data_IF_447709672987
#
_entry.id   IF_447709672987
#
_cell.length_a   1.000
_cell.length_b   1.000
_cell.length_c   1.000
_cell.angle_alpha   90.00
_cell.angle_beta   90.00
_cell.angle_gamma   90.00
#
_symmetry.space_group_name_H-M   'P 1'
#
loop_
_entity.id
_entity.type
_entity.pdbx_description
1 polymer ?
#
# COMPACT_ATOMS: atom_id res chain seq x y z
N UNK A 1 -19.41 0.76 1.62
CA UNK A 1 -17.78 1.03 2.39
C UNK A 1 -17.73 -0.09 3.38
N UNK A 2 -16.78 -0.86 2.87
CA UNK A 2 -15.59 -1.82 3.94
C UNK A 2 -15.62 -1.19 5.28
N UNK A 3 -16.13 -2.23 6.28
CA UNK A 3 -15.75 -1.10 7.48
C UNK A 3 -14.19 -1.36 7.77
N UNK A 4 -13.82 0.18 8.69
CA UNK A 4 -12.39 0.15 8.76
C UNK A 4 -11.65 -0.83 9.73
N UNK A 5 -12.71 -1.65 10.07
CA UNK A 5 -12.08 -3.31 10.77
C UNK A 5 -11.91 -4.31 9.77
N UNK A 6 -11.95 -4.24 8.94
CA UNK A 6 -11.99 -4.96 7.41
C UNK A 6 -10.60 -5.03 6.87
N UNK A 7 -9.94 -3.76 6.84
CA UNK A 7 -8.34 -3.40 6.00
C UNK A 7 -7.03 -3.69 7.08
N UNK A 8 -6.93 -5.17 6.82
CA UNK A 8 -6.18 -5.69 7.73
C UNK A 8 -4.65 -4.92 7.21
N UNK A 9 -4.64 -4.02 6.35
CA UNK A 9 -3.50 -3.11 5.89
C UNK A 9 -2.98 -1.95 7.03
N UNK A 10 -4.77 -1.29 7.75
CA UNK A 10 -4.21 -0.31 8.06
C UNK A 10 -4.55 -1.08 9.12
N UNK A 11 -5.23 -1.72 10.08
CA UNK A 11 -4.88 -2.22 11.15
C UNK A 11 -3.20 -2.88 11.55
N UNK A 12 -2.65 -3.34 9.90
CA UNK A 12 -1.06 -3.13 10.51
C UNK A 12 -0.45 -2.01 10.72
N UNK A 13 -0.91 -0.75 9.97
CA UNK A 13 -0.10 0.54 10.21
C UNK A 13 -0.70 0.81 11.57
N UNK A 14 -1.58 0.86 11.91
CA UNK A 14 -2.23 1.47 13.82
C UNK A 14 -1.42 0.54 14.70
N UNK A 15 -0.86 -0.91 14.43
CA UNK A 15 -0.12 -1.55 15.39
C UNK A 15 1.23 -0.96 15.35
N UNK A 16 1.83 -0.37 14.11
CA UNK A 16 2.94 -0.23 13.68
C UNK A 16 3.53 1.44 14.72
N UNK A 17 2.51 2.32 14.12
CA UNK A 17 2.48 3.51 15.42
C UNK A 17 2.31 3.48 16.55
N UNK A 18 1.50 2.72 16.95
CA UNK A 18 1.41 2.48 18.44
C UNK A 18 2.74 1.28 19.21
N UNK A 19 2.95 0.80 18.63
CA UNK A 19 4.07 -0.28 19.38
C UNK A 19 5.34 1.04 18.83
N UNK A 20 5.67 1.85 17.78
CA UNK A 20 6.20 3.05 18.04
C UNK A 20 6.38 4.21 18.54
N UNK A 21 5.14 3.89 19.68
CA UNK A 21 5.27 4.97 20.58
C UNK A 21 4.18 6.20 20.12
N UNK A 22 3.91 5.92 19.06
CA UNK A 22 3.29 7.01 17.89
C UNK A 22 1.68 7.07 17.66
N UNK A 23 1.22 7.95 17.52
CA UNK A 23 -0.64 8.08 17.32
C UNK A 23 -0.93 8.39 15.86
N UNK A 24 -1.18 7.52 15.13
CA UNK A 24 -1.75 7.26 13.54
C UNK A 24 -2.88 8.67 13.63
N UNK A 25 -2.45 9.36 12.80
CA UNK A 25 -3.27 10.85 12.36
C UNK A 25 -4.57 10.25 11.54
N UNK A 26 -5.80 9.70 12.33
CA UNK A 26 -7.00 9.24 11.32
C UNK A 26 -7.46 10.33 10.24
N UNK A 27 -7.26 11.04 10.20
CA UNK A 27 -7.58 12.62 9.22
C UNK A 27 -6.60 12.82 8.47
N UNK A 28 -5.28 11.59 8.20
CA UNK A 28 -4.66 11.32 6.80
C UNK A 28 -4.78 10.20 6.03
N UNK A 29 -5.54 9.25 6.56
CA UNK A 29 -6.24 8.34 6.10
C UNK A 29 -7.19 8.62 5.09
N UNK A 30 -6.92 8.13 3.73
CA UNK A 30 -7.44 8.72 2.63
C UNK A 30 -8.14 7.24 2.06
N UNK A 31 -9.39 7.19 2.32
CA UNK A 31 -10.42 6.24 1.30
C UNK A 31 -10.82 6.68 0.36
N UNK A 32 -10.67 5.31 -0.55
CA UNK A 32 -10.64 5.73 -1.94
C UNK A 32 -12.23 6.14 -2.05
N UNK A 33 -12.95 7.13 -2.91
CA UNK A 33 -13.77 7.99 -2.96
C UNK A 33 -13.70 9.25 -3.95
N UNK A 34 -15.23 9.58 -4.22
CA UNK A 34 -15.31 10.43 -5.10
C UNK A 34 -14.50 11.68 -4.76
N UNK A 35 -13.54 12.52 -4.82
CA UNK A 35 -12.99 13.57 -4.06
C UNK A 35 -12.18 13.46 -3.04
N UNK A 36 -11.04 12.10 -2.94
CA UNK A 36 -9.75 11.68 -2.33
C UNK A 36 -9.03 12.58 -2.72
N UNK A 37 -8.88 12.66 -4.03
CA UNK A 37 -7.63 13.27 -4.90
C UNK A 37 -7.34 14.59 -4.35
N UNK A 38 -8.97 15.59 -4.35
CA UNK A 38 -9.25 16.99 -3.76
C UNK A 38 -8.45 17.52 -2.66
N UNK A 39 -8.80 15.78 -1.26
CA UNK A 39 -8.49 16.19 0.01
C UNK A 39 -6.77 15.79 0.10
N UNK A 40 -6.53 15.04 -0.88
CA UNK A 40 -4.84 14.96 -0.91
C UNK A 40 -4.22 16.59 -1.27
N UNK A 41 -4.79 16.92 -2.22
CA UNK A 41 -4.31 18.36 -3.14
C UNK A 41 -4.30 19.41 -1.68
N UNK A 42 -5.47 19.23 -0.90
CA UNK A 42 -6.14 20.34 0.56
C UNK A 42 -4.77 19.94 1.87
N UNK A 43 -4.75 18.55 1.87
CA UNK A 43 -3.30 18.17 2.74
C UNK A 43 -2.26 18.99 2.56
N UNK A 44 -1.73 18.59 1.52
CA UNK A 44 -0.69 19.39 1.09
C UNK A 44 -0.11 21.09 1.10
N UNK A 45 -1.03 21.55 0.30
CA UNK A 45 -1.37 22.90 0.27
C UNK A 45 -1.83 23.27 2.07
N UNK A 46 -2.20 22.67 3.02
CA UNK A 46 -2.11 23.05 4.12
C UNK A 46 -0.93 23.07 5.03
N UNK A 47 -0.59 21.70 4.95
CA UNK A 47 0.73 20.99 5.99
C UNK A 47 1.84 21.03 4.90
N UNK A 48 2.16 21.38 3.38
CA UNK A 48 3.10 20.99 3.19
C UNK A 48 3.55 19.77 2.51
N UNK A 49 5.03 19.78 2.12
CA UNK A 49 5.57 18.26 1.94
C UNK A 49 5.40 16.99 2.58
N UNK A 50 4.61 16.09 2.68
CA UNK A 50 4.87 14.77 3.45
C UNK A 50 5.60 14.22 3.30
N UNK A 51 5.79 13.66 4.53
CA UNK A 51 7.62 12.64 5.02
C UNK A 51 7.24 11.67 4.23
N UNK A 52 6.04 11.22 4.46
CA UNK A 52 5.74 9.37 3.68
C UNK A 52 4.52 9.86 3.22
N UNK A 53 4.25 8.85 2.13
CA UNK A 53 3.17 8.56 1.76
C UNK A 53 2.76 6.44 1.54
N UNK A 54 2.10 6.30 2.33
CA UNK A 54 1.81 4.90 2.05
C UNK A 54 0.10 4.69 1.17
N UNK A 55 0.49 4.47 -0.09
CA UNK A 55 -0.26 4.13 -1.49
C UNK A 55 -1.14 2.87 -1.59
N UNK A 56 -2.12 1.86 -1.13
CA UNK A 56 -2.41 0.76 -1.55
C UNK A 56 -3.13 0.36 -2.59
N UNK A 57 -3.53 -0.50 -2.75
CA UNK A 57 -4.10 -1.27 -3.94
C UNK A 57 -3.67 -0.68 -5.41
N UNK A 58 -3.02 -0.01 -5.90
CA UNK A 58 -3.13 1.00 -7.22
C UNK A 58 -2.79 2.47 -6.82
N UNK A 59 -2.55 2.73 -5.81
CA UNK A 59 -3.36 4.04 -5.75
C UNK A 59 -2.12 5.08 -5.88
N UNK A 60 -1.04 4.49 -5.84
CA UNK A 60 0.32 5.29 -6.13
C UNK A 60 0.22 6.05 -8.05
N UNK A 61 -0.45 5.26 -8.58
CA UNK A 61 -0.27 6.20 -9.92
C UNK A 61 -1.59 7.43 -9.83
N UNK A 62 -2.40 7.01 -9.29
CA UNK A 62 -3.91 7.30 -9.12
C UNK A 62 -3.11 9.26 -8.57
N UNK A 63 -2.48 8.85 -7.96
CA UNK A 63 -1.77 10.65 -6.73
C UNK A 63 -0.30 10.84 -7.56
N UNK A 64 0.28 9.93 -8.05
CA UNK A 64 1.79 10.91 -8.86
C UNK A 64 1.35 12.20 -9.45
N UNK A 65 0.21 12.12 -10.70
CA UNK A 65 -0.15 13.29 -11.14
C UNK A 65 -0.59 14.65 -10.30
N UNK A 66 -0.88 14.51 -9.30
CA UNK A 66 -1.27 15.34 -8.02
C UNK A 66 -0.06 16.07 -7.37
N UNK A 67 0.94 14.39 -6.82
CA UNK A 67 2.48 14.61 -6.21
C UNK A 67 2.90 15.47 -7.27
N UNK A 68 3.20 15.49 -8.03
CA UNK A 68 4.01 16.49 -9.54
C UNK A 68 2.95 17.75 -9.70
N UNK A 69 1.85 18.07 -9.57
CA UNK A 69 1.15 19.27 -9.82
C UNK A 69 1.68 20.21 -8.10
N UNK A 70 2.02 19.46 -7.42
CA UNK A 70 1.87 20.36 -6.16
C UNK A 70 3.81 20.52 -5.80
N UNK A 71 4.20 19.95 -7.36
CA UNK A 71 6.31 19.95 -6.87
C UNK A 71 6.28 19.22 -5.65
N UNK A 72 5.79 18.28 -4.91
CA UNK A 72 6.17 17.81 -3.94
C UNK A 72 8.05 17.03 -4.23
N UNK A 73 8.71 17.38 -3.06
CA UNK A 73 10.10 16.74 -3.45
C UNK A 73 9.94 15.31 -3.06
N UNK A 74 10.24 14.31 -3.83
CA UNK A 74 10.33 12.95 -4.20
C UNK A 74 11.76 12.30 -3.09
N UNK A 75 12.49 13.29 -3.01
CA UNK A 75 13.90 13.35 -2.26
C UNK A 75 12.96 13.17 -0.97
N UNK A 76 12.96 13.85 -0.13
CA UNK A 76 12.46 14.28 0.81
C UNK A 76 10.59 13.22 1.21
N UNK A 77 10.06 12.96 0.36
CA UNK A 77 9.04 11.91 0.89
C UNK A 77 9.06 10.65 0.13
N UNK A 78 9.13 10.05 1.55
CA UNK A 78 9.04 8.55 0.87
C UNK A 78 8.17 7.98 0.50
N UNK A 79 8.33 7.35 -0.60
CA UNK A 79 6.82 6.59 -1.50
C UNK A 79 6.66 4.96 -0.58
N UNK A 80 5.53 4.61 -0.31
CA UNK A 80 5.56 3.28 0.24
C UNK A 80 4.49 3.04 -1.19
N UNK A 81 4.96 1.79 -1.64
CA UNK A 81 3.41 1.12 -2.83
C UNK A 81 3.87 -0.21 -2.74
N UNK A 82 2.52 -0.87 -3.43
CA UNK A 82 2.61 -2.11 -3.95
C UNK A 82 3.05 -2.66 -5.26
N UNK A 83 4.24 -3.77 -5.39
CA UNK A 83 4.38 -4.44 -6.77
C UNK A 83 3.60 -3.72 -8.07
N UNK A 84 2.63 -3.76 -7.60
CA UNK A 84 1.40 -3.97 -9.32
C UNK A 84 1.21 -2.75 -9.83
N UNK A 85 2.29 -1.43 -8.87
CA UNK A 85 2.00 -0.69 -9.73
C UNK A 85 3.57 0.25 -9.82
N UNK A 86 4.35 -1.16 -10.90
CA UNK A 86 5.77 0.13 -11.25
C UNK A 86 5.98 0.74 -12.11
N UNK A 87 7.20 1.78 -12.13
CA UNK A 87 7.10 3.01 -12.67
C UNK A 87 8.36 2.93 -12.85
N UNK A 88 9.04 3.30 -13.92
CA UNK A 88 10.80 3.54 -13.62
C UNK A 88 10.93 4.61 -13.02
N UNK A 89 10.47 5.47 -12.69
CA UNK A 89 10.41 6.79 -12.24
C UNK A 89 10.06 6.44 -10.61
N UNK A 90 9.95 5.13 -9.71
CA UNK A 90 9.57 5.29 -8.63
C UNK A 90 10.28 4.97 -7.94
N UNK A 91 10.73 5.60 -6.46
CA UNK A 91 12.09 5.41 -5.38
C UNK A 91 10.77 5.72 -4.05
N UNK A 92 11.52 4.51 -3.68
CA UNK A 92 11.04 4.17 -1.99
C UNK A 92 10.57 2.95 -1.84
N UNK A 93 10.05 2.80 -0.95
CA UNK A 93 9.54 1.68 -0.52
C UNK A 93 8.22 0.47 -1.46
N UNK A 94 8.80 -0.47 -1.91
CA UNK A 94 7.48 -1.61 -2.70
C UNK A 94 7.66 -3.07 -1.69
N UNK A 95 6.40 -2.85 -1.18
CA UNK A 95 5.82 -4.02 -0.77
C UNK A 95 5.30 -5.13 -1.50
N UNK A 96 6.43 -6.10 -2.22
CA UNK A 96 6.64 -7.06 -3.30
C UNK A 96 5.81 -8.47 -2.36
N UNK A 97 5.42 -9.50 -2.86
CA UNK A 97 5.46 -10.99 -2.42
C UNK A 97 5.70 -11.76 -3.92
N UNK A 98 6.19 -12.70 -3.79
CA UNK A 98 6.38 -14.00 -4.65
C UNK A 98 5.24 -14.49 -5.48
N UNK A 99 5.08 -14.09 -6.78
CA UNK A 99 3.52 -14.39 -7.36
C UNK A 99 3.96 -15.59 -7.93
N UNK A 100 5.12 -16.10 -8.32
CA UNK A 100 5.10 -17.02 -8.50
C UNK A 100 4.71 -18.45 -7.86
N UNK A 101 5.32 -17.87 -6.14
CA UNK A 101 5.40 -18.93 -5.42
C UNK A 101 3.43 -18.95 -4.59
N UNK A 102 3.19 -17.82 -4.96
CA UNK A 102 1.59 -17.51 -4.73
C UNK A 102 0.25 -18.58 -5.76
N UNK A 103 0.92 -17.89 -7.37
CA UNK A 103 0.30 -19.05 -8.46
C UNK A 103 0.23 -20.54 -8.14
N UNK A 104 1.73 -20.93 -8.00
CA UNK A 104 1.82 -22.37 -7.63
C UNK A 104 1.23 -23.22 -6.18
N UNK A 105 1.16 -22.49 -5.05
CA UNK A 105 0.21 -23.10 -4.08
C UNK A 105 -0.98 -22.67 -4.68
N UNK A 106 -1.80 -21.64 -5.06
CA UNK A 106 -3.11 -22.04 -5.42
C UNK A 106 -3.18 -22.71 -6.59
N UNK A 107 -2.75 -22.98 -7.34
CA UNK A 107 -2.51 -24.10 -8.64
C UNK A 107 -2.67 -25.88 -7.66
N UNK A 108 -1.88 -25.93 -6.64
CA UNK A 108 -1.81 -27.14 -6.11
C UNK A 108 -2.70 -27.48 -4.83
N UNK A 109 -3.47 -26.04 -4.63
CA UNK A 109 -4.66 -26.12 -3.49
C UNK A 109 -5.93 -26.88 -4.07
N UNK A 110 -5.99 -26.04 -5.25
CA UNK A 110 -6.91 -26.11 -6.22
C UNK A 110 -7.03 -27.46 -6.91
N UNK A 111 -6.06 -28.23 -6.92
CA UNK A 111 -5.69 -29.61 -7.86
C UNK A 111 -6.15 -30.81 -6.83
N UNK A 112 -5.89 -30.26 -5.42
CA UNK A 112 -5.87 -31.39 -4.31
C UNK A 112 -7.71 -31.36 -3.85
N UNK A 113 -8.37 -30.26 -3.17
CA UNK A 113 -9.40 -29.56 -3.48
C UNK A 113 -10.07 -30.44 -4.56
N UNK A 114 -10.04 -30.56 -5.54
CA UNK A 114 -10.52 -31.19 -6.98
C UNK A 114 -9.94 -32.80 -6.80
N UNK A 115 -9.67 -33.01 -6.18
CA UNK A 115 -8.86 -34.38 -5.88
C UNK A 115 -9.78 -34.79 -4.22
N UNK A 116 -10.64 -34.34 -3.81
CA UNK A 116 -11.17 -34.07 -2.58
C UNK A 116 -10.40 -33.97 -1.47
N UNK A 117 -8.91 -33.97 -1.58
CA UNK A 117 -8.29 -33.35 -0.61
C UNK A 117 -8.76 -31.97 0.72
N UNK A 118 -8.75 -32.15 1.79
CA UNK A 118 -9.98 -30.28 2.28
C UNK A 118 -8.59 -29.56 2.45
N UNK A 119 -9.34 -27.98 2.22
CA UNK A 119 -8.36 -27.07 2.60
C UNK A 119 -7.48 -26.23 3.01
N UNK A 120 -6.37 -25.80 2.58
CA UNK A 120 -5.18 -25.86 3.68
C UNK A 120 -4.94 -24.30 3.43
N UNK A 121 -4.97 -23.07 4.60
CA UNK A 121 -4.70 -22.33 4.59
C UNK A 121 -2.81 -22.20 4.53
N UNK A 122 -2.47 -21.57 3.65
CA UNK A 122 -1.39 -20.98 3.50
C UNK A 122 -0.73 -19.66 3.49
N UNK A 123 0.34 -19.47 4.60
CA UNK A 123 0.95 -18.04 4.58
C UNK A 123 1.77 -17.79 3.36
N UNK A 124 2.04 -16.66 2.17
CA UNK A 124 2.79 -16.10 2.28
C UNK A 124 3.65 -15.18 2.48
N UNK A 125 4.71 -15.34 2.85
CA UNK A 125 5.10 -13.58 3.26
C UNK A 125 5.45 -12.83 2.02
N UNK A 126 4.76 -11.41 2.37
CA UNK A 126 5.32 -10.45 1.72
C UNK A 126 6.69 -9.53 2.20
N UNK A 127 7.24 -9.07 1.31
CA UNK A 127 8.67 -8.47 1.75
C UNK A 127 8.46 -6.95 1.17
N UNK A 128 9.65 -5.91 2.11
CA UNK A 128 9.98 -4.88 1.18
C UNK A 128 10.86 -4.51 0.65
N UNK A 129 11.12 -4.31 -0.50
CA UNK A 129 12.12 -3.95 -1.24
C UNK A 129 12.29 -2.22 -1.56
N UNK A 130 13.53 -1.69 -1.20
CA UNK A 130 14.36 -0.77 -1.13
C UNK A 130 14.23 -0.27 -2.82
N UNK A 131 13.67 0.27 -3.52
CA UNK A 131 14.00 0.83 -4.58
C UNK A 131 14.77 2.12 -4.84
N UNK A 132 15.84 1.80 -4.98
CA UNK A 132 16.81 3.23 -5.33
C UNK A 132 17.40 2.84 -6.86
N UNK A 133 17.23 3.83 -7.23
CA UNK A 133 17.55 4.16 -9.13
C UNK A 133 19.32 3.83 -8.93
#
# INVERSE_FOLDING_TARGET
>A
MAKDSEILQLQGLRRAFNEAGLRLNEKLVLYRHEGTLEKLRTIIDLMGDPEAIYAMGGMLYGITPILREKNVDFDRCLLIGEEVVWKPDFRGWQISQDFDALAELAVQQLLAEIGGAPRRDQELPRFIQNITC
#
